data_IF_104051978676
#
_entry.id   IF_104051978676
#
_cell.length_a   1.000
_cell.length_b   1.000
_cell.length_c   1.000
_cell.angle_alpha   90.00
_cell.angle_beta   90.00
_cell.angle_gamma   90.00
#
_symmetry.space_group_name_H-M   'P 1'
#
loop_
_entity.id
_entity.type
_entity.pdbx_description
1 polymer ?
#
# COMPACT_ATOMS: atom_id res chain seq x y z
N UNK A 1 15.42 -16.79 0.44
CA UNK A 1 13.97 -16.75 -0.14
C UNK A 1 13.05 -15.71 0.60
N UNK A 2 13.28 -15.03 -0.63
CA UNK A 2 12.98 -13.35 -0.14
C UNK A 2 10.87 -13.48 -0.30
N UNK A 3 10.60 -14.12 0.81
CA UNK A 3 8.97 -14.02 0.78
C UNK A 3 8.19 -12.33 0.52
N UNK A 4 8.01 -12.83 -0.76
CA UNK A 4 7.24 -11.24 -1.23
C UNK A 4 5.70 -11.34 -0.46
N UNK A 5 5.12 -10.78 -0.03
CA UNK A 5 3.91 -10.83 1.06
C UNK A 5 3.01 -9.58 -0.36
N UNK A 6 1.88 -10.42 -0.33
CA UNK A 6 0.80 -9.97 -1.38
C UNK A 6 -0.59 -9.55 -0.25
N UNK A 7 -1.01 -8.35 -0.44
CA UNK A 7 -2.45 -7.64 -0.06
C UNK A 7 -3.10 -7.32 -0.76
N UNK A 8 -4.32 -7.66 -0.88
CA UNK A 8 -5.11 -6.67 -1.86
C UNK A 8 -6.69 -6.41 -0.94
N UNK A 9 -6.68 -5.09 -1.18
CA UNK A 9 -7.55 -4.27 -0.23
C UNK A 9 -8.64 -3.82 -1.18
N UNK A 10 -9.75 -4.53 -0.94
CA UNK A 10 -10.65 -4.74 -1.16
C UNK A 10 -11.97 -3.39 -0.52
N UNK A 11 -11.91 -2.21 -0.82
CA UNK A 11 -13.60 -1.92 -0.14
C UNK A 11 -14.02 -1.47 -1.58
N UNK A 12 -15.32 -0.93 -1.12
CA UNK A 12 -16.60 -0.02 -1.98
C UNK A 12 -16.27 0.07 -3.56
N UNK A 13 -15.69 -1.17 -4.26
CA UNK A 13 -15.72 -1.34 -5.50
C UNK A 13 -14.15 -1.31 -6.18
N UNK A 14 -13.26 -0.58 -4.99
CA UNK A 14 -11.45 -0.90 -5.19
C UNK A 14 -11.08 -1.60 -4.77
N UNK A 15 -9.90 -2.18 -5.65
CA UNK A 15 -9.37 -3.44 -4.89
C UNK A 15 -7.94 -3.30 -5.02
N UNK A 16 -7.32 -2.05 -4.60
CA UNK A 16 -6.04 -1.95 -5.39
C UNK A 16 -4.96 -2.85 -4.15
N UNK A 17 -3.96 -3.10 -4.83
CA UNK A 17 -2.94 -4.23 -4.48
C UNK A 17 -1.41 -3.72 -3.92
N UNK A 18 -1.51 -4.45 -2.60
CA UNK A 18 -0.14 -4.13 -2.03
C UNK A 18 1.06 -5.50 -2.10
N UNK A 19 2.01 -5.19 -2.51
CA UNK A 19 3.03 -5.94 -2.56
C UNK A 19 4.66 -5.75 -1.67
N UNK A 20 4.90 -6.52 -0.94
CA UNK A 20 5.68 -6.14 0.35
C UNK A 20 6.93 -7.24 -0.08
N UNK A 21 8.06 -6.48 -0.24
CA UNK A 21 9.47 -7.51 -0.46
C UNK A 21 10.15 -6.51 0.80
N UNK A 22 11.44 -7.31 0.94
CA UNK A 22 12.21 -6.64 2.10
C UNK A 22 12.87 -5.67 1.66
N UNK A 23 12.96 -4.56 0.68
CA UNK A 23 13.29 -3.43 0.51
C UNK A 23 12.22 -2.25 0.00
N UNK A 24 11.08 -2.94 -0.18
CA UNK A 24 10.55 -1.97 -0.97
C UNK A 24 8.47 -2.48 -0.53
N UNK A 25 7.94 -1.87 -0.99
CA UNK A 25 6.09 -1.44 -1.08
C UNK A 25 5.81 -0.94 -2.21
N UNK A 26 5.02 -1.86 -2.91
CA UNK A 26 4.17 -1.41 -4.33
C UNK A 26 2.82 -1.54 -4.17
N UNK A 27 2.54 -0.52 -4.33
CA UNK A 27 1.11 -0.25 -3.90
C UNK A 27 0.23 -0.47 -5.49
N UNK A 28 -0.85 -0.74 -6.08
CA UNK A 28 -0.99 -0.67 -7.53
C UNK A 28 -3.10 -0.83 -6.90
N UNK A 29 -3.10 0.11 -8.05
CA UNK A 29 -4.49 0.55 -7.91
C UNK A 29 -5.14 -0.35 -8.89
N UNK A 30 -6.64 -0.38 -8.92
CA UNK A 30 -7.58 -1.07 -10.19
C UNK A 30 -7.22 -0.61 -12.09
N UNK A 31 -6.90 0.71 -11.78
CA UNK A 31 -6.94 1.53 -13.15
C UNK A 31 -5.33 2.02 -13.65
N UNK A 32 -4.08 0.75 -13.40
CA UNK A 32 -3.22 1.06 -13.62
C UNK A 32 -1.85 1.76 -12.94
N UNK A 33 -2.34 2.72 -12.03
CA UNK A 33 -1.86 3.41 -10.92
C UNK A 33 -0.99 2.68 -10.37
N UNK A 34 0.37 3.11 -10.16
CA UNK A 34 1.50 2.07 -9.62
C UNK A 34 2.15 3.31 -9.04
N UNK A 35 2.54 3.26 -7.54
CA UNK A 35 3.46 3.82 -6.56
C UNK A 35 4.29 2.75 -6.14
N UNK A 36 6.06 2.63 -5.83
CA UNK A 36 6.53 2.07 -5.28
C UNK A 36 7.44 2.90 -4.17
N UNK A 37 7.56 2.67 -2.83
CA UNK A 37 8.01 3.04 -1.91
C UNK A 37 8.70 2.18 -1.45
N UNK A 38 10.23 2.69 -0.48
CA UNK A 38 10.92 1.98 0.80
C UNK A 38 10.27 1.90 2.15
N UNK A 39 10.39 0.39 2.45
CA UNK A 39 9.47 0.50 3.82
C UNK A 39 9.33 1.63 4.91
N UNK A 40 10.47 2.62 5.20
CA UNK A 40 10.68 3.86 5.74
C UNK A 40 9.47 4.81 5.05
N UNK A 41 9.69 5.14 3.93
CA UNK A 41 8.24 5.51 3.13
C UNK A 41 6.78 5.61 3.69
N UNK A 42 6.49 3.71 3.17
CA UNK A 42 5.29 3.59 3.56
C UNK A 42 5.35 3.36 5.02
N UNK A 43 5.94 3.13 6.05
CA UNK A 43 5.60 3.47 7.25
C UNK A 43 5.16 5.17 7.79
N UNK A 44 5.67 6.16 7.19
CA UNK A 44 5.25 7.38 7.56
C UNK A 44 3.89 7.58 6.68
N UNK A 45 3.63 6.97 5.48
CA UNK A 45 2.59 6.64 4.92
C UNK A 45 0.93 6.13 6.09
N UNK A 46 1.62 5.10 6.35
CA UNK A 46 0.54 4.31 7.30
C UNK A 46 0.71 4.99 8.62
N UNK A 47 1.37 5.66 9.26
CA UNK A 47 1.53 6.50 10.41
C UNK A 47 0.54 7.82 10.07
N UNK A 48 0.80 8.51 8.50
CA UNK A 48 -0.22 9.36 8.29
C UNK A 48 -1.47 9.05 8.03
N UNK A 49 -1.60 8.15 7.95
CA UNK A 49 -3.05 7.27 7.35
C UNK A 49 -4.39 7.35 8.24
N UNK A 50 -3.21 6.63 9.12
CA UNK A 50 -4.20 5.80 10.53
C UNK A 50 -4.25 7.05 11.30
N UNK A 51 -3.56 8.38 11.41
CA UNK A 51 -3.65 9.56 12.32
C UNK A 51 -4.68 10.52 11.49
N UNK A 52 -4.70 10.05 10.20
CA UNK A 52 -5.86 10.91 9.17
C UNK A 52 -7.41 10.61 9.94
N UNK A 53 -7.91 10.80 10.63
CA UNK A 53 -9.56 10.85 11.11
C UNK A 53 -9.86 12.21 9.92
N UNK A 54 -10.03 11.40 8.72
CA UNK A 54 -10.50 12.23 7.49
C UNK A 54 -12.48 12.17 7.47
N UNK A 55 -12.58 13.66 7.91
CA UNK A 55 -13.76 13.05 7.69
C UNK A 55 -14.66 13.17 6.18
N UNK A 56 -15.35 12.11 6.15
CA UNK A 56 -16.12 11.26 4.51
C UNK A 56 -17.22 12.19 4.74
#
# INVERSE_FOLDING_TARGET
MNDVIKLTLCQNGCCPTIEIDADSVIIKDDFGGKVTLTTDQFKILLDRGLNFKGEL
#
